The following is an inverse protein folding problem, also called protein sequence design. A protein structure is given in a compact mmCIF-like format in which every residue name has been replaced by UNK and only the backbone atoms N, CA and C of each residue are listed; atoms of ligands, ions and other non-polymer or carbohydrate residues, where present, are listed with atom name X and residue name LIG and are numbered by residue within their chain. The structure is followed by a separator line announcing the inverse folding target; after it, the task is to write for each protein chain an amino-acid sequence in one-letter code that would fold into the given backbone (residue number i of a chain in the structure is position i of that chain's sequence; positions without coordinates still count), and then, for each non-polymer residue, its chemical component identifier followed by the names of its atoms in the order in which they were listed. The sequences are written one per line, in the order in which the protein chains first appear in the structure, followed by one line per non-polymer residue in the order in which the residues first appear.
data_IF_088296338816
#
_entry.id   IF_088296338816
#
_cell.length_a   1.000
_cell.length_b   1.000
_cell.length_c   1.000
_cell.angle_alpha   90.00
_cell.angle_beta   90.00
_cell.angle_gamma   90.00
#
_symmetry.space_group_name_H-M   'P 1'
#
loop_
_entity.id
_entity.type
_entity.pdbx_description
1 polymer ?
#
# COMPACT_ATOMS: atom_id res chain seq x y z
N UNK A 1 12.15 -19.32 24.48
CA UNK A 1 11.70 -17.90 24.53
C UNK A 1 11.23 -17.95 23.29
N UNK A 2 10.21 -17.88 23.32
CA UNK A 2 9.54 -16.49 21.71
C UNK A 2 9.62 -15.41 21.56
N UNK A 3 10.47 -15.34 20.59
CA UNK A 3 11.35 -13.92 20.62
C UNK A 3 9.31 -12.78 20.59
N UNK A 4 9.99 -11.49 21.54
CA UNK A 4 8.37 -10.66 21.61
C UNK A 4 8.27 -10.45 20.71
N UNK A 5 7.00 -9.97 20.32
CA UNK A 5 6.49 -9.76 19.08
C UNK A 5 7.31 -8.61 18.33
N UNK A 6 7.11 -8.73 17.16
CA UNK A 6 7.87 -7.26 15.92
C UNK A 6 6.64 -6.36 15.76
N UNK A 7 7.20 -5.16 15.78
CA UNK A 7 6.23 -4.37 15.23
C UNK A 7 6.55 -4.01 13.78
N UNK A 8 5.59 -3.99 13.01
CA UNK A 8 5.63 -3.31 11.37
C UNK A 8 4.51 -2.16 11.05
N UNK A 9 5.22 -1.19 10.28
CA UNK A 9 4.45 -0.05 10.07
C UNK A 9 4.29 0.00 8.80
N UNK A 10 2.93 0.17 7.95
CA UNK A 10 2.92 0.30 6.71
C UNK A 10 2.39 1.43 6.48
N UNK A 11 3.08 2.31 5.78
CA UNK A 11 2.58 4.12 5.49
C UNK A 11 1.86 4.30 3.67
N UNK A 12 0.81 4.08 3.84
CA UNK A 12 0.28 4.08 2.40
C UNK A 12 -0.91 5.34 1.93
N UNK A 13 -1.05 6.09 1.17
CA UNK A 13 -1.74 7.32 0.51
C UNK A 13 -2.71 6.95 0.97
N UNK A 14 -3.74 6.00 0.86
CA UNK A 14 -4.99 5.91 0.09
C UNK A 14 -5.73 4.63 0.74
N UNK A 15 -7.23 4.52 1.60
CA UNK A 15 -7.60 3.59 2.04
C UNK A 15 -8.01 2.05 0.25
N UNK A 16 -6.91 1.41 0.92
CA UNK A 16 -7.43 0.33 -0.22
C UNK A 16 -5.48 -0.43 -0.51
N UNK A 17 -4.50 0.79 -0.75
CA UNK A 17 -3.38 0.10 -0.77
C UNK A 17 -2.79 -0.45 -0.10
N UNK A 18 -2.90 -0.35 1.10
CA UNK A 18 -2.34 -1.47 2.59
C UNK A 18 -2.73 -3.09 1.82
N UNK A 19 -3.91 -3.55 1.59
CA UNK A 19 -4.61 -4.27 1.07
C UNK A 19 -3.85 -4.94 -0.19
N UNK A 20 -4.18 -3.62 -1.31
CA UNK A 20 -3.70 -3.69 -2.38
C UNK A 20 -1.99 -4.66 -2.41
N UNK A 21 -0.80 -3.82 -1.92
CA UNK A 21 0.14 -3.74 -1.75
C UNK A 21 0.89 -4.72 -1.33
N UNK A 22 0.60 -4.90 0.14
CA UNK A 22 1.12 -5.73 2.03
C UNK A 22 -0.07 -6.05 2.22
N UNK A 23 -1.08 -6.48 1.82
CA UNK A 23 -2.32 -7.10 2.58
C UNK A 23 -1.94 -8.33 2.90
N UNK A 24 -0.95 -9.26 1.99
CA UNK A 24 -0.45 -10.85 2.59
C UNK A 24 0.48 -10.67 3.54
N UNK A 25 1.39 -9.66 3.57
CA UNK A 25 2.45 -9.39 4.51
C UNK A 25 1.81 -8.75 6.03
N UNK A 26 0.90 -8.39 5.61
CA UNK A 26 0.24 -8.01 7.09
C UNK A 26 -0.95 -8.94 7.75
N UNK A 27 -1.24 -9.36 7.24
CA UNK A 27 -2.07 -11.16 7.31
C UNK A 27 -0.82 -11.96 7.66
N UNK A 28 0.10 -12.02 7.57
CA UNK A 28 1.22 -13.13 7.58
C UNK A 28 1.64 -12.86 9.08
N UNK A 29 2.40 -11.67 8.85
CA UNK A 29 2.76 -10.62 10.40
C UNK A 29 1.61 -10.96 11.32
N UNK A 30 0.43 -10.69 11.48
CA UNK A 30 -0.26 -11.26 12.16
C UNK A 30 -0.58 -12.33 12.87
N UNK A 31 -0.41 -13.69 12.04
CA UNK A 31 -0.47 -14.91 12.11
C UNK A 31 0.65 -15.55 12.58
N UNK A 32 1.92 -15.17 12.06
CA UNK A 32 3.37 -15.33 13.26
C UNK A 32 3.33 -14.63 14.46
N UNK A 33 2.43 -14.14 14.80
CA UNK A 33 2.45 -13.30 16.47
C UNK A 33 3.15 -12.42 16.57
N UNK A 34 3.30 -11.45 15.11
CA UNK A 34 3.43 -10.14 14.93
C UNK A 34 2.56 -9.27 14.92
N UNK A 35 2.93 -8.10 15.38
CA UNK A 35 1.86 -6.65 14.92
C UNK A 35 2.16 -5.63 14.23
N UNK A 36 1.18 -5.32 13.28
CA UNK A 36 1.11 -4.38 11.58
C UNK A 36 0.24 -3.84 12.50
N UNK A 37 1.03 -2.20 11.89
CA UNK A 37 0.22 -0.85 11.81
C UNK A 37 -0.06 -0.09 10.63
N UNK A 38 -1.43 0.00 10.01
CA UNK A 38 -1.20 0.80 8.98
C UNK A 38 -1.30 2.30 9.26
N UNK A 39 -0.63 3.21 8.62
CA UNK A 39 -1.10 4.59 8.46
C UNK A 39 -1.02 4.94 7.61
N UNK A 40 -2.32 5.90 7.15
CA UNK A 40 -3.06 5.94 5.77
C UNK A 40 -2.94 7.52 5.45
N UNK A 41 -2.59 8.31 4.45
CA UNK A 41 -2.09 9.67 4.61
C UNK A 41 -3.16 10.23 4.31
N UNK A 42 -4.27 10.09 3.46
CA UNK A 42 -5.30 10.79 3.33
C UNK A 42 -6.89 9.52 3.34
N UNK A 43 -7.93 10.44 3.03
CA UNK A 43 -8.78 9.50 3.35
C UNK A 43 -9.50 8.79 1.86
N UNK A 44 -8.81 9.23 0.64
CA UNK A 44 -9.13 8.77 -1.05
C UNK A 44 -10.52 9.80 -1.46
N UNK A 45 -10.46 10.99 -0.92
CA UNK A 45 -11.88 11.83 -1.36
C UNK A 45 -12.25 12.03 -2.64
N UNK A 46 -10.74 11.80 -3.79
CA UNK A 46 -11.08 12.15 -5.35
C UNK A 46 -10.84 10.91 -5.97
N UNK A 47 -10.98 10.25 -4.98
CA UNK A 47 -11.57 8.39 -5.66
C UNK A 47 -12.99 8.07 -6.49
N UNK A 48 -12.48 7.68 -7.94
CA UNK A 48 -13.68 6.77 -8.13
C UNK A 48 -14.40 6.05 -7.52
N UNK A 49 -16.13 5.38 -7.77
CA UNK A 49 -17.08 4.70 -6.60
C UNK A 49 -17.64 3.65 -8.24
N UNK A 50 -17.16 2.59 -7.40
CA UNK A 50 -17.39 1.46 -8.46
C UNK A 50 -19.14 1.14 -8.58
N UNK A 51 -20.06 1.12 -7.25
CA UNK A 51 -21.30 0.46 -7.18
C UNK A 51 -21.96 1.97 -7.73
N UNK A 52 -22.67 1.74 -8.32
CA UNK A 52 -24.15 2.81 -8.85
C UNK A 52 -24.97 3.31 -8.00
N UNK A 53 -25.18 2.75 -6.60
CA UNK A 53 -25.94 3.56 -5.73
C UNK A 53 -25.02 3.95 -4.77
N UNK A 54 -23.85 4.25 -5.23
CA UNK A 54 -22.51 5.20 -4.26
C UNK A 54 -22.18 5.94 -4.79
N UNK A 55 -22.37 5.94 -6.11
CA UNK A 55 -21.72 7.06 -6.63
C UNK A 55 -21.95 8.72 -6.58
N UNK A 56 -22.76 9.26 -5.55
CA UNK A 56 -23.33 10.03 -5.02
C UNK A 56 -22.48 10.58 -4.04
N UNK A 57 -21.40 9.89 -3.48
CA UNK A 57 -20.41 10.55 -2.73
C UNK A 57 -19.21 11.05 -2.88
N UNK A 58 -18.68 10.39 -4.44
CA UNK A 58 -17.43 11.35 -5.17
C UNK A 58 -17.70 12.61 -4.73
N UNK A 59 -16.34 13.40 -5.35
CA UNK A 59 -16.51 14.48 -4.88
C UNK A 59 -16.75 15.35 -6.09
N UNK A 60 -17.30 15.33 -6.84
CA UNK A 60 -18.19 15.92 -7.91
C UNK A 60 -19.94 16.15 -7.45
N UNK A 61 -19.97 15.27 -6.45
CA UNK A 61 -21.37 15.11 -5.97
C UNK A 61 -21.46 15.90 -4.82
N UNK A 62 -21.22 14.45 -3.19
CA UNK A 62 -21.40 14.59 -2.50
C UNK A 62 -20.42 15.34 -1.26
N UNK A 63 -19.40 14.98 -2.23
CA UNK A 63 -18.10 14.71 -1.31
C UNK A 63 -17.96 14.46 0.09
N UNK A 64 -18.67 13.01 0.01
CA UNK A 64 -18.70 12.34 1.17
C UNK A 64 -18.18 10.72 1.05
N UNK A 65 -17.16 10.49 0.14
CA UNK A 65 -16.45 9.29 -0.05
C UNK A 65 -15.35 9.10 1.20
N UNK A 66 -14.41 10.04 1.21
CA UNK A 66 -13.54 10.00 2.54
C UNK A 66 -13.92 9.40 3.73
N UNK A 67 -14.96 9.89 4.51
CA UNK A 67 -15.73 9.77 5.78
C UNK A 67 -16.01 7.83 5.38
N UNK A 68 -16.58 7.72 3.94
CA UNK A 68 -17.07 6.48 3.91
C UNK A 68 -16.25 5.35 3.75
N UNK A 69 -14.96 5.66 3.02
CA UNK A 69 -13.75 4.78 2.80
C UNK A 69 -12.75 4.55 3.86
N UNK A 70 -12.89 5.33 5.27
CA UNK A 70 -12.92 5.41 6.64
C UNK A 70 -13.24 4.11 6.67
N UNK A 71 -14.57 3.69 6.91
CA UNK A 71 -15.94 2.45 7.31
C UNK A 71 -14.63 1.29 6.51
N UNK A 72 -14.70 1.60 5.48
CA UNK A 72 -14.16 0.70 4.44
C UNK A 72 -12.70 -0.13 5.41
N UNK A 73 -11.65 1.00 5.03
CA UNK A 73 -10.14 0.67 5.43
C UNK A 73 -10.72 0.11 7.04
N UNK A 74 -11.43 0.39 8.07
CA UNK A 74 -11.99 -0.05 9.62
C UNK A 74 -12.26 -1.69 9.32
N UNK A 75 -12.97 -1.86 8.29
CA UNK A 75 -13.35 -3.14 8.25
C UNK A 75 -12.04 -4.02 7.72
N UNK A 76 -11.46 -3.44 6.44
CA UNK A 76 -10.32 -4.45 5.87
C UNK A 76 -9.50 -4.58 6.87
N UNK A 77 -9.14 -3.55 7.69
CA UNK A 77 -8.03 -3.90 8.81
C UNK A 77 -8.44 -4.76 9.91
N UNK A 78 -9.73 -5.00 10.27
CA UNK A 78 -10.45 -5.88 11.10
C UNK A 78 -10.34 -7.38 10.85
N UNK A 79 -10.55 -7.76 8.72
CA UNK A 79 -10.45 -8.75 8.55
C UNK A 79 -9.02 -9.02 8.48
N UNK A 80 -7.54 -8.28 8.54
CA UNK A 80 -6.34 -9.10 8.50
C UNK A 80 -5.91 -9.23 10.07
N UNK A 81 -6.76 -8.38 10.47
CA UNK A 81 -5.97 -8.51 12.04
C UNK A 81 -5.08 -7.38 12.93
N UNK A 82 -5.30 -6.27 11.86
CA UNK A 82 -4.32 -5.04 11.62
C UNK A 82 -4.54 -3.90 12.42
N UNK A 83 -4.09 -3.25 12.92
CA UNK A 83 -4.31 -2.22 13.32
C UNK A 83 -4.28 -0.87 13.05
N UNK A 84 -4.99 0.01 12.86
CA UNK A 84 -4.87 1.69 11.77
C UNK A 84 -4.93 2.91 12.32
N UNK A 85 -4.39 4.02 11.52
CA UNK A 85 -4.68 5.44 12.15
C UNK A 85 -4.62 6.09 10.66
N UNK A 86 -4.99 7.48 10.78
CA UNK A 86 -5.61 8.16 9.19
C UNK A 86 -4.04 9.65 9.92
N UNK A 87 -3.39 9.79 9.15
CA UNK A 87 -2.23 10.93 9.42
C UNK A 87 -2.70 11.92 9.73
N UNK A 88 -2.54 12.73 11.04
CA UNK A 88 -2.98 13.91 11.95
C UNK A 88 -4.44 14.13 11.69
N UNK A 89 -5.38 12.68 11.71
CA UNK A 89 -6.75 12.58 12.59
C UNK A 89 -6.51 13.06 13.76
N UNK A 90 -7.52 14.35 14.34
CA UNK A 90 -8.09 15.07 15.67
C UNK A 90 -8.29 13.60 16.69
N UNK A 91 -7.75 13.73 17.68
CA UNK A 91 -8.20 13.02 18.83
C UNK A 91 -9.47 12.60 19.55
N UNK A 92 -10.53 14.32 19.25
CA UNK A 92 -11.12 14.68 19.34
C UNK A 92 -12.92 13.96 18.16
N UNK A 93 -11.99 13.55 17.43
CA UNK A 93 -12.86 13.51 15.83
C UNK A 93 -13.20 14.58 15.00
N UNK A 94 -12.88 15.40 15.34
CA UNK A 94 -13.02 17.00 15.08
C UNK A 94 -12.85 17.19 13.51
N UNK A 95 -11.56 16.33 13.20
CA UNK A 95 -10.79 16.38 11.79
C UNK A 95 -10.26 14.61 11.43
N UNK A 96 -11.01 14.10 10.20
CA UNK A 96 -10.52 12.67 10.38
C UNK A 96 -9.56 12.58 9.47
N UNK A 97 -8.92 13.47 8.87
CA UNK A 97 -7.22 13.38 8.42
C UNK A 97 -6.95 14.96 8.05
N UNK A 98 -5.88 14.79 8.06
CA UNK A 98 -4.92 16.36 7.89
C UNK A 98 -5.24 17.32 6.69
N UNK A 99 -4.87 15.77 6.01
CA UNK A 99 -4.82 15.84 4.41
C UNK A 99 -5.53 15.66 3.27
N UNK A 100 -5.98 16.06 2.40
CA UNK A 100 -6.91 15.24 1.00
C UNK A 100 -6.48 14.95 0.45
N UNK A 101 -7.03 13.61 -0.23
CA UNK A 101 -6.82 12.88 -1.60
C UNK A 101 -6.19 14.56 -2.38
N UNK A 102 -5.05 14.09 -3.28
CA UNK A 102 -4.38 14.91 -4.35
C UNK A 102 -5.36 15.13 -5.68
N UNK A 103 -6.25 13.29 -5.58
CA UNK A 103 -6.16 13.22 -6.78
C UNK A 103 -5.37 12.23 -8.28
N UNK A 104 -5.31 11.95 -9.48
CA UNK A 104 -4.49 11.49 -10.16
C UNK A 104 -3.50 12.73 -10.82
N UNK A 105 -2.61 12.83 -11.18
CA UNK A 105 -1.17 13.51 -11.81
C UNK A 105 -2.58 14.59 -12.84
N UNK A 106 -2.63 15.88 -12.50
CA UNK A 106 -2.95 16.72 -14.46
C UNK A 106 -4.66 16.85 -13.32
N UNK A 107 -4.93 16.27 -12.65
CA UNK A 107 -6.63 16.26 -12.33
C UNK A 107 -6.24 17.73 -11.41
N UNK A 108 -7.92 18.94 -11.65
CA UNK A 108 -7.47 19.65 -11.01
C UNK A 108 -7.54 19.91 -9.04
N UNK A 109 -7.72 19.14 -8.53
CA UNK A 109 -7.97 18.77 -6.99
C UNK A 109 -6.41 18.73 -6.77
N UNK A 110 -5.35 18.76 -7.11
CA UNK A 110 -4.07 19.21 -6.74
C UNK A 110 -4.11 20.39 -6.71
N UNK A 111 -4.91 21.36 -7.01
CA UNK A 111 -4.86 23.00 -6.01
C UNK A 111 -5.74 22.96 -5.19
N UNK A 112 -6.37 21.84 -4.44
CA UNK A 112 -7.32 22.41 -3.17
C UNK A 112 -6.15 22.54 -2.44
N UNK A 113 -6.22 23.51 -1.35
CA UNK A 113 -5.55 24.02 -0.33
C UNK A 113 -4.42 22.95 0.69
N UNK A 114 -5.76 21.98 1.03
CA UNK A 114 -5.34 20.71 1.92
C UNK A 114 -4.76 19.54 0.59
N UNK A 115 -4.36 19.89 -0.42
CA UNK A 115 -4.41 18.80 -0.86
C UNK A 115 -2.67 17.84 -0.82
N UNK A 116 -2.98 16.53 -0.44
CA UNK A 116 -1.68 16.21 0.29
C UNK A 116 0.08 16.22 -0.53
N UNK A 117 -0.20 16.24 -2.12
CA UNK A 117 0.86 16.94 -2.34
C UNK A 117 1.67 17.71 -2.47
N UNK A 118 0.69 18.92 -2.34
CA UNK A 118 1.42 20.08 -1.49
C UNK A 118 1.87 20.45 0.16
N UNK A 119 1.41 19.44 0.11
CA UNK A 119 1.91 19.28 2.10
C UNK A 119 3.27 19.88 2.21
N UNK A 120 3.48 20.14 3.17
CA UNK A 120 5.36 20.72 3.31
C UNK A 120 5.86 19.41 4.26
N UNK A 121 6.79 18.87 3.41
CA UNK A 121 7.53 17.77 3.63
C UNK A 121 7.95 17.44 5.14
N UNK A 122 8.69 18.29 5.83
CA UNK A 122 8.89 18.51 7.35
C UNK A 122 7.71 18.20 7.74
N UNK A 123 6.82 19.03 7.76
CA UNK A 123 5.77 19.07 8.72
C UNK A 123 4.81 17.50 8.61
N UNK A 124 4.42 16.71 7.04
CA UNK A 124 3.96 15.19 7.28
C UNK A 124 4.85 14.85 8.12
N UNK A 125 6.13 14.91 7.94
CA UNK A 125 7.45 13.75 8.38
C UNK A 125 7.29 13.62 9.65
N UNK A 126 6.81 15.08 10.04
CA UNK A 126 6.81 14.84 11.69
C UNK A 126 5.87 14.57 11.70
N UNK A 127 5.05 14.46 11.98
CA UNK A 127 3.58 13.59 11.97
C UNK A 127 3.78 11.70 11.74
N UNK A 128 4.27 11.28 10.50
CA UNK A 128 4.82 10.41 10.53
C UNK A 128 5.68 9.85 11.63
N UNK A 129 7.03 10.60 11.66
CA UNK A 129 8.05 9.87 12.96
C UNK A 129 6.83 10.36 14.19
N UNK A 130 6.05 10.51 14.29
CA UNK A 130 5.49 10.69 15.39
C UNK A 130 4.56 9.19 15.80
N UNK A 131 4.31 8.93 14.31
CA UNK A 131 4.10 7.52 14.95
C UNK A 131 4.62 6.58 15.03
N UNK A 132 6.03 7.17 14.00
CA UNK A 132 7.03 5.86 14.68
C UNK A 132 7.77 5.58 15.23
N UNK A 133 7.55 7.07 16.51
CA UNK A 133 8.03 6.71 17.84
C UNK A 133 7.04 6.31 18.69
N UNK A 134 5.96 5.83 18.13
CA UNK A 134 4.49 5.43 19.19
C UNK A 134 4.89 3.69 19.43
N UNK A 135 4.95 3.83 17.76
CA UNK A 135 4.82 2.44 17.49
C UNK A 135 5.95 1.20 17.39
N UNK A 136 7.53 1.61 17.16
CA UNK A 136 8.77 1.53 17.53
C UNK A 136 8.55 0.32 16.63
N UNK A 137 8.16 0.34 15.23
CA UNK A 137 8.73 -0.53 14.33
C UNK A 137 9.61 -1.16 13.97
N UNK A 138 10.55 -2.26 13.66
CA UNK A 138 11.28 -2.69 13.27
C UNK A 138 11.51 -2.70 11.90
N UNK A 139 10.44 -2.72 11.16
CA UNK A 139 10.29 -2.59 9.38
C UNK A 139 8.99 -1.32 9.22
N UNK A 140 9.30 -0.02 8.64
CA UNK A 140 8.46 0.45 7.89
C UNK A 140 8.31 0.00 6.08
N UNK A 141 7.11 0.45 5.54
CA UNK A 141 7.11 -0.36 4.47
C UNK A 141 6.21 1.06 3.94
N UNK A 142 6.49 1.21 2.72
CA UNK A 142 6.18 2.31 1.70
C UNK A 142 6.14 2.16 -0.01
N UNK A 143 6.39 2.96 -0.78
CA UNK A 143 6.68 3.31 -2.04
C UNK A 143 7.91 3.86 -2.69
N UNK A 144 8.23 3.45 -3.47
CA UNK A 144 9.78 3.73 -4.01
C UNK A 144 9.45 5.05 -4.36
N UNK A 145 10.58 5.56 -5.28
CA UNK A 145 10.56 7.19 -5.19
C UNK A 145 9.71 7.57 -6.59
N UNK A 146 9.22 6.29 -7.44
CA UNK A 146 7.88 6.73 -8.23
C UNK A 146 6.75 6.52 -7.50
N UNK A 147 6.65 6.39 -6.76
CA UNK A 147 4.88 5.91 -5.91
C UNK A 147 3.87 5.05 -6.47
N UNK A 148 5.28 3.98 -7.24
CA UNK A 148 4.84 2.91 -7.92
C UNK A 148 4.12 2.75 -9.17
N UNK A 149 2.94 3.72 -9.25
CA UNK A 149 2.30 3.86 -10.52
C UNK A 149 2.18 5.64 -10.62
N UNK A 150 3.39 5.99 -10.43
CA UNK A 150 3.11 7.78 -10.42
C UNK A 150 1.94 8.62 -9.62
N UNK A 151 0.84 7.83 -9.04
CA UNK A 151 0.14 8.77 -8.13
C UNK A 151 0.89 9.98 -7.54
N UNK A 152 0.71 10.91 -7.23
CA UNK A 152 0.93 12.25 -6.53
C UNK A 152 1.48 11.78 -4.97
N UNK A 153 0.12 11.49 -4.57
CA UNK A 153 -0.04 11.35 -2.97
C UNK A 153 1.05 10.05 -2.69
N UNK A 154 1.34 9.03 -3.49
CA UNK A 154 2.10 7.72 -3.67
C UNK A 154 3.47 8.25 -3.48
N UNK A 155 3.82 9.28 -4.63
CA UNK A 155 5.07 9.77 -4.42
C UNK A 155 5.34 10.87 -2.79
N UNK A 156 4.12 11.59 -2.73
CA UNK A 156 4.35 12.24 -1.10
C UNK A 156 4.45 11.24 -0.19
N UNK A 157 3.75 10.26 0.10
CA UNK A 157 3.75 9.64 1.07
C UNK A 157 5.02 9.12 1.02
N UNK A 158 5.70 8.44 0.11
CA UNK A 158 7.22 8.10 -0.33
C UNK A 158 7.94 8.99 0.34
N UNK A 159 7.96 10.01 -0.15
CA UNK A 159 9.06 11.46 0.61
C UNK A 159 8.82 11.89 1.82
N UNK A 160 7.49 11.71 2.74
CA UNK A 160 7.65 12.02 3.95
C UNK A 160 7.98 10.93 4.59
N UNK A 161 7.58 9.70 4.48
CA UNK A 161 7.84 8.74 5.38
C UNK A 161 9.94 8.30 5.10
N UNK A 162 10.29 8.65 3.99
CA UNK A 162 11.61 8.92 4.07
C UNK A 162 12.59 10.26 4.84
N UNK A 163 11.52 10.88 4.73
CA UNK A 163 12.42 12.54 5.53
C UNK A 163 11.84 12.24 7.06
N UNK A 164 10.80 11.40 7.25
CA UNK A 164 10.33 10.61 9.03
C UNK A 164 11.57 10.11 9.22
N UNK A 165 12.03 8.78 8.56
CA UNK A 165 12.93 7.78 9.13
C UNK A 165 14.49 8.72 8.75
N UNK A 166 14.43 9.59 8.02
CA UNK A 166 15.58 10.26 8.37
C UNK A 166 16.21 10.99 9.32
N UNK A 167 14.86 11.29 10.22
CA UNK A 167 14.87 12.29 10.87
C UNK A 167 14.97 11.90 12.40
N UNK A 168 15.26 10.43 12.27
CA UNK A 168 15.98 9.65 13.42
C UNK A 168 16.96 9.68 13.68
N UNK A 169 17.46 9.27 14.94
CA UNK A 169 19.04 8.82 15.72
C UNK A 169 19.23 7.64 14.42
N UNK A 170 20.38 7.66 13.56
CA UNK A 170 20.61 5.93 13.16
C UNK A 170 20.48 4.91 13.81
N UNK A 171 20.61 5.00 15.63
CA UNK A 171 20.30 3.35 16.03
C UNK A 171 18.88 3.04 15.97
N UNK A 172 18.35 3.94 15.85
CA UNK A 172 16.57 3.96 16.29
C UNK A 172 15.57 4.04 14.89
N UNK A 173 16.50 3.91 13.92
CA UNK A 173 15.71 3.92 12.43
C UNK A 173 15.31 2.77 12.10
N UNK A 174 13.97 2.10 11.94
CA UNK A 174 13.73 0.69 11.42
C UNK A 174 14.23 0.76 9.90
N UNK A 175 13.92 -0.76 9.81
CA UNK A 175 14.28 -0.93 8.19
C UNK A 175 13.37 0.02 7.40
N UNK A 176 13.62 0.38 6.50
CA UNK A 176 12.55 1.15 5.15
C UNK A 176 12.37 0.22 3.97
N UNK A 177 11.38 -0.36 3.50
CA UNK A 177 11.21 -0.74 2.34
C UNK A 177 9.90 -0.40 1.32
N UNK A 178 10.72 -0.29 0.26
CA UNK A 178 9.76 -0.02 -0.89
C UNK A 178 8.58 -1.24 -1.01
N UNK A 179 7.86 -1.30 -1.45
CA UNK A 179 6.37 -2.29 -2.12
C UNK A 179 7.47 -2.19 -3.79
N UNK A 180 7.94 -3.52 -4.08
CA UNK A 180 7.90 -3.93 -5.85
C UNK A 180 7.18 -4.77 -6.16
N UNK A 181 7.08 -5.25 -7.79
CA UNK A 181 7.32 -6.21 -8.54
C UNK A 181 8.06 -6.42 -9.44
N UNK A 182 8.79 -7.83 -9.58
CA UNK A 182 9.45 -8.32 -10.26
C UNK A 182 9.18 -8.66 -11.77
N UNK A 183 9.82 -8.46 -12.70
CA UNK A 183 9.34 -8.11 -14.01
C UNK A 183 8.95 -10.00 -14.33
N UNK A 184 9.33 -10.88 -13.86
CA UNK A 184 9.09 -12.27 -13.97
C UNK A 184 7.73 -12.48 -13.49
N UNK A 185 7.38 -12.05 -12.26
CA UNK A 185 6.27 -12.31 -11.61
C UNK A 185 5.13 -11.46 -12.53
N UNK A 186 5.27 -10.33 -12.56
CA UNK A 186 4.42 -9.58 -13.41
C UNK A 186 3.70 -10.30 -14.96
N UNK A 187 5.11 -10.89 -15.27
CA UNK A 187 4.72 -11.52 -16.79
C UNK A 187 4.09 -12.93 -16.38
N UNK A 188 4.21 -13.71 -15.04
CA UNK A 188 3.61 -14.71 -15.11
C UNK A 188 1.97 -14.88 -14.49
N UNK A 189 1.90 -13.33 -13.92
CA UNK A 189 0.86 -12.87 -13.47
C UNK A 189 -0.46 -12.44 -14.71
N UNK A 190 0.06 -12.02 -15.76
CA UNK A 190 -0.70 -11.78 -16.97
C UNK A 190 -1.00 -12.94 -17.71
N UNK A 191 0.05 -14.04 -17.86
CA UNK A 191 -0.17 -15.08 -18.73
C UNK A 191 -1.15 -15.92 -17.76
N UNK A 192 -0.59 -16.25 -15.90
CA UNK A 192 -2.37 -17.13 -15.56
C UNK A 192 -3.42 -16.11 -15.53
N UNK A 193 -3.70 -14.89 -15.83
CA UNK A 193 -4.82 -13.99 -16.04
C UNK A 193 -5.22 -14.49 -17.46
N UNK A 194 -4.58 -14.72 -18.26
CA UNK A 194 -4.89 -15.20 -20.03
C UNK A 194 -5.45 -16.94 -19.56
N UNK A 195 -4.55 -17.60 -18.74
CA UNK A 195 -5.63 -18.83 -18.74
C UNK A 195 -6.64 -18.99 -18.15
N UNK A 196 -6.81 -18.07 -17.16
CA UNK A 196 -8.42 -17.98 -16.07
C UNK A 196 -8.90 -16.78 -15.68
N UNK A 197 -9.66 -16.25 -17.30
CA UNK A 197 -10.66 -15.45 -17.42
C UNK A 197 -11.34 -15.66 -16.43
N UNK A 198 -11.92 -13.94 -15.91
CA UNK A 198 -13.24 -14.19 -15.14
C UNK A 198 -14.80 -14.08 -16.16
N UNK A 199 -15.09 -15.24 -16.69
CA UNK A 199 -16.41 -15.28 -16.95
C UNK A 199 -17.23 -14.33 -16.88
N UNK A 200 -18.39 -13.27 -17.34
CA UNK A 200 -19.19 -12.94 -17.37
C UNK A 200 -19.11 -11.52 -16.45
N UNK A 201 -18.08 -11.67 -16.27
CA UNK A 201 -17.18 -9.92 -15.48
C UNK A 201 -17.41 -8.92 -16.22
N UNK A 202 -16.82 -8.88 -17.40
CA UNK A 202 -16.88 -7.66 -18.37
C UNK A 202 -15.33 -6.75 -18.27
N UNK A 203 -14.25 -7.58 -17.64
CA UNK A 203 -13.30 -7.15 -17.16
C UNK A 203 -12.52 -7.30 -18.47
N UNK A 204 -11.54 -6.51 -18.92
CA UNK A 204 -10.71 -7.00 -19.55
C UNK A 204 -9.18 -7.46 -19.16
N UNK A 205 -8.61 -8.28 -20.19
CA UNK A 205 -7.14 -8.62 -19.37
C UNK A 205 -6.47 -7.43 -19.69
N UNK A 206 -5.33 -8.03 -18.66
CA UNK A 206 -4.12 -6.98 -19.44
C UNK A 206 -3.43 -7.31 -20.68
N UNK A 207 -2.94 -6.21 -21.56
CA UNK A 207 -2.50 -6.70 -22.65
C UNK A 207 -0.77 -7.00 -22.02
N UNK A 208 -0.81 -8.22 -22.80
CA UNK A 208 0.55 -9.07 -22.57
C UNK A 208 2.18 -8.30 -22.71
N UNK A 209 1.43 -7.41 -23.83
CA UNK A 209 3.04 -6.96 -24.32
C UNK A 209 2.56 -5.25 -23.41
N UNK A 210 1.81 -4.86 -22.87
CA UNK A 210 1.67 -3.45 -22.43
C UNK A 210 3.08 -3.17 -21.49
N UNK A 211 2.95 -1.73 -21.30
CA UNK A 211 4.12 -1.35 -20.46
C UNK A 211 3.47 -1.55 -19.20
N UNK A 212 4.86 -1.88 -18.57
CA UNK A 212 4.31 -1.81 -16.85
C UNK A 212 4.43 -0.91 -15.87
N UNK A 213 3.81 -0.22 -14.90
CA UNK A 213 4.36 0.98 -14.03
C UNK A 213 5.14 0.60 -13.47
N UNK A 214 5.90 1.48 -12.90
CA UNK A 214 7.59 1.84 -12.26
C UNK A 214 7.62 0.93 -11.36
N UNK A 215 6.86 0.63 -10.35
CA UNK A 215 6.71 -0.61 -9.79
C UNK A 215 7.11 -1.67 -9.86
N UNK A 216 7.36 -2.09 -11.09
CA UNK A 216 7.36 -3.41 -11.85
C UNK A 216 8.99 -3.11 -12.42
N UNK A 217 10.01 -3.76 -11.61
CA UNK A 217 11.53 -3.25 -12.22
C UNK A 217 12.18 -4.63 -12.22
N UNK A 218 13.25 -4.94 -12.42
CA UNK A 218 13.88 -5.90 -12.87
C UNK A 218 14.27 -6.76 -11.71
N UNK A 219 14.16 -7.97 -11.73
CA UNK A 219 14.16 -9.26 -10.44
C UNK A 219 14.81 -9.06 -9.66
N UNK A 220 16.35 -8.44 -9.96
CA UNK A 220 17.51 -8.14 -8.88
C UNK A 220 17.37 -7.59 -8.14
N UNK A 221 16.47 -5.97 -8.33
CA UNK A 221 15.99 -4.83 -7.81
C UNK A 221 15.59 -5.31 -6.50
N UNK A 222 14.20 -6.54 -6.75
CA UNK A 222 13.40 -7.15 -5.44
C UNK A 222 14.37 -8.13 -4.58
N UNK A 223 14.32 -7.71 -3.29
CA UNK A 223 15.71 -8.45 -2.79
C UNK A 223 15.08 -9.33 -1.31
N UNK A 224 13.46 -8.79 -0.88
CA UNK A 224 12.70 -9.68 0.20
C UNK A 224 11.23 -9.86 -0.68
N UNK A 225 11.07 -10.81 -0.19
CA UNK A 225 9.53 -11.51 -0.67
C UNK A 225 9.05 -12.14 0.32
N UNK A 226 7.35 -12.07 0.09
CA UNK A 226 6.75 -12.88 1.14
C UNK A 226 5.70 -13.74 0.42
N UNK A 227 5.86 -14.98 0.66
CA UNK A 227 5.41 -16.15 -0.14
C UNK A 227 4.25 -16.40 1.03
N UNK A 228 2.82 -16.54 0.77
CA UNK A 228 2.16 -17.29 1.94
C UNK A 228 0.61 -17.43 0.94
N UNK A 229 0.66 -18.20 -0.17
CA UNK A 229 -0.84 -18.38 -1.08
C UNK A 229 -2.05 -18.83 -0.51
N UNK A 230 -1.73 -19.73 1.07
CA UNK A 230 -2.58 -19.71 2.16
C UNK A 230 -2.98 -18.94 2.46
N UNK A 231 -2.94 -17.76 2.36
CA UNK A 231 -3.66 -16.37 2.86
C UNK A 231 -4.11 -15.60 1.75
N UNK A 232 -3.64 -15.97 0.59
CA UNK A 232 -5.16 -15.16 -0.82
C UNK A 232 -6.73 -15.34 -0.26
N UNK A 233 -7.17 -16.18 0.68
CA UNK A 233 -8.46 -16.04 1.37
C UNK A 233 -8.77 -14.88 2.13
N UNK A 234 -7.85 -14.68 2.59
CA UNK A 234 -7.67 -13.70 4.06
C UNK A 234 -7.44 -12.25 2.99
N UNK A 235 -6.63 -12.00 2.52
CA UNK A 235 -6.57 -10.70 1.75
C UNK A 235 -7.25 -10.41 0.63
N UNK A 236 -8.28 -11.91 0.25
CA UNK A 236 -9.56 -11.11 -0.77
C UNK A 236 -10.72 -11.34 -0.01
N UNK A 237 -10.61 -11.45 1.62
CA UNK A 237 -11.33 -11.07 2.51
C UNK A 237 -11.59 -9.41 2.51
N UNK A 238 -10.54 -8.96 2.72
CA UNK A 238 -10.22 -7.78 2.96
C UNK A 238 -10.09 -6.89 2.08
N UNK A 239 -9.82 -7.04 0.97
CA UNK A 239 -10.54 -6.45 -0.52
C UNK A 239 -11.58 -6.38 -0.84
N UNK A 240 -12.65 -7.00 -0.24
CA UNK A 240 -13.86 -6.86 -0.32
C UNK A 240 -14.69 -5.93 0.45
N UNK A 241 -14.02 -5.79 1.61
CA UNK A 241 -14.37 -4.22 2.58
C UNK A 241 -14.09 -2.85 1.47
N UNK A 242 -13.13 -3.16 0.91
CA UNK A 242 -13.05 -1.83 -0.20
C UNK A 242 -14.02 -1.54 -1.52
N UNK A 243 -15.00 -1.85 -1.00
CA UNK A 243 -16.41 -2.13 -2.07
C UNK A 243 -16.35 -0.69 -3.40
N UNK A 244 -15.88 0.33 -2.85
CA UNK A 244 -16.14 1.37 -3.54
C UNK A 244 -15.36 1.16 -4.98
N UNK A 245 -13.91 0.76 -4.33
CA UNK A 245 -12.38 0.78 -5.18
C UNK A 245 -12.37 -0.34 -5.84
N UNK A 246 -12.55 -1.70 -5.29
CA UNK A 246 -12.26 -3.16 -5.37
C UNK A 246 -13.56 -3.83 -5.37
N UNK A 247 -13.36 -4.58 -6.98
CA UNK A 247 -14.04 -5.87 -7.31
C UNK A 247 -13.70 -7.13 -6.88
N UNK A 248 -13.81 -7.80 -6.36
CA UNK A 248 -13.03 -9.37 -6.13
C UNK A 248 -14.15 -10.05 -6.90
N UNK A 249 -13.39 -11.30 -7.25
CA UNK A 249 -14.04 -12.11 -8.17
C UNK A 249 -14.65 -13.51 -7.44
N UNK A 250 -15.70 -13.99 -7.60
CA UNK A 250 -16.39 -14.97 -6.76
C UNK A 250 -14.92 -16.22 -6.50
N UNK A 251 -13.97 -16.39 -7.15
CA UNK A 251 -13.25 -17.69 -6.87
C UNK A 251 -11.84 -16.73 -5.44
N UNK A 252 -11.84 -15.55 -5.63
CA UNK A 252 -11.21 -14.75 -4.72
C UNK A 252 -9.81 -14.75 -5.31
N UNK A 253 -9.35 -15.13 -6.31
CA UNK A 253 -7.93 -15.28 -6.55
C UNK A 253 -7.99 -13.89 -8.03
N UNK A 254 -8.89 -13.13 -8.51
CA UNK A 254 -9.05 -12.06 -9.12
C UNK A 254 -9.89 -10.87 -8.90
N UNK A 255 -9.48 -9.90 -9.19
CA UNK A 255 -9.90 -8.60 -8.86
C UNK A 255 -10.24 -7.24 -10.22
N UNK A 256 -10.70 -6.46 -9.55
CA UNK A 256 -10.43 -5.26 -10.94
C UNK A 256 -10.94 -4.33 -10.05
N UNK A 257 -10.48 -3.19 -10.73
CA UNK A 257 -10.51 -1.47 -10.03
C UNK A 257 -11.67 -0.50 -10.99
N UNK A 258 -11.58 0.27 -11.09
CA UNK A 258 -13.05 0.84 -11.63
C UNK A 258 -12.92 1.04 -12.98
N UNK A 259 -11.06 0.77 -13.15
CA UNK A 259 -10.71 0.74 -14.96
C UNK A 259 -10.92 -0.35 -15.55
N UNK A 260 -11.98 -1.29 -14.65
CA UNK A 260 -12.34 -3.02 -15.24
C UNK A 260 -11.04 -3.28 -15.92
N UNK A 261 -9.84 -3.54 -15.41
CA UNK A 261 -8.85 -4.25 -15.91
C UNK A 261 -8.59 -5.92 -14.94
N UNK A 262 -8.45 -6.78 -15.19
CA UNK A 262 -8.46 -7.45 -14.35
C UNK A 262 -7.27 -7.94 -13.59
N UNK A 263 -6.51 -7.79 -12.19
CA UNK A 263 -5.58 -8.17 -11.52
C UNK A 263 -5.75 -9.78 -10.54
N UNK A 264 -4.34 -10.06 -10.66
CA UNK A 264 -4.74 -11.31 -9.97
C UNK A 264 -4.20 -11.04 -8.47
N UNK A 265 -4.61 -12.54 -7.59
CA UNK A 265 -4.26 -12.14 -6.42
C UNK A 265 -3.28 -13.13 -6.25
N UNK A 266 -1.63 -12.91 -6.17
CA UNK A 266 -0.98 -14.27 -6.76
C UNK A 266 -0.04 -14.95 -5.12
N UNK A 267 -0.53 -14.79 -3.94
CA UNK A 267 -0.24 -14.75 -2.91
C UNK A 267 1.51 -14.81 -2.29
N UNK A 268 1.71 -13.80 -3.48
CA UNK A 268 3.34 -13.29 -3.41
C UNK A 268 3.48 -11.74 -3.72
N UNK A 269 4.14 -11.05 -2.21
CA UNK A 269 4.50 -9.86 -2.66
C UNK A 269 6.11 -9.37 -2.43
N UNK A 270 6.61 -8.41 -3.13
CA UNK A 270 7.77 -8.36 -3.37
C UNK A 270 8.36 -6.90 -2.44
N UNK A 271 9.44 -6.80 -2.14
CA UNK A 271 10.33 -5.82 -1.50
C UNK A 271 11.28 -5.44 -1.84
N UNK A 272 12.41 -4.31 -1.52
CA UNK A 272 13.31 -3.81 -1.86
C UNK A 272 14.01 -2.89 -0.62
N UNK A 273 14.99 -3.15 0.12
CA UNK A 273 15.24 -1.34 1.43
C UNK A 273 15.39 0.01 0.48
N UNK A 274 15.06 0.39 0.93
CA UNK A 274 15.63 2.13 1.09
C UNK A 274 16.32 2.61 1.51
N UNK A 275 17.01 3.57 1.17
CA UNK A 275 17.47 4.35 1.97
C UNK A 275 17.23 5.56 2.31
N UNK A 276 16.73 6.40 3.59
CA UNK A 276 16.00 7.12 3.93
C UNK A 276 16.68 8.46 3.39
N UNK A 277 18.07 8.11 3.47
CA UNK A 277 18.41 9.33 2.82
C UNK A 277 18.81 10.46 1.75
N UNK A 278 18.64 9.28 1.15
CA UNK A 278 18.77 9.50 -0.45
C UNK A 278 17.21 9.54 -1.22
N UNK A 279 16.04 8.78 -0.41
CA UNK A 279 14.93 8.29 -0.90
C UNK A 279 15.48 6.64 -2.17
N UNK A 280 16.29 6.51 -2.67
CA UNK A 280 16.70 5.76 -3.09
C UNK A 280 16.30 4.38 -2.43
N UNK A 281 16.48 3.33 -3.55
CA UNK A 281 16.68 1.57 -3.53
C UNK A 281 17.60 1.46 -3.03
N UNK A 282 18.38 0.81 -1.81
CA UNK A 282 19.36 0.90 -1.08
C UNK A 282 20.64 -0.37 -1.95
N UNK A 283 22.08 -0.19 -2.71
CA UNK A 283 22.28 -0.99 -2.85
C UNK A 283 22.99 -2.39 -1.98
N UNK A 284 22.24 -3.25 -2.22
CA UNK A 284 22.56 -4.75 -1.80
C UNK A 284 23.61 -5.20 -2.58
N UNK A 285 24.55 -6.00 -2.04
CA UNK A 285 26.09 -6.73 -2.70
C UNK A 285 25.31 -7.72 -3.65
N UNK A 286 25.42 -7.96 -4.58
CA UNK A 286 24.75 -8.69 -5.81
C UNK A 286 25.19 -10.64 -5.26
N UNK A 287 25.46 -10.74 -4.16
CA UNK A 287 26.45 -11.96 -4.40
C UNK A 287 25.83 -12.91 -3.59
N UNK A 288 25.02 -12.80 -3.00
CA UNK A 288 24.01 -13.59 -1.92
C UNK A 288 22.68 -14.08 -3.47
N UNK A 289 22.50 -15.26 -3.65
CA UNK A 289 21.63 -15.88 -4.67
C UNK A 289 20.64 -15.88 -3.68
N UNK A 290 19.32 -15.34 -4.04
CA UNK A 290 18.39 -15.43 -3.77
C UNK A 290 17.53 -14.52 -2.89
N UNK A 291 16.31 -14.22 -2.88
CA UNK A 291 15.60 -13.23 -2.40
C UNK A 291 15.38 -13.64 -0.94
N UNK A 292 15.96 -12.89 0.60
CA UNK A 292 15.17 -12.83 1.69
C UNK A 292 13.41 -13.41 2.06
N UNK A 293 12.96 -13.78 2.90
CA UNK A 293 11.62 -14.81 2.67
C UNK A 293 10.93 -14.13 3.77
N UNK A 294 11.50 -12.95 4.52
CA UNK A 294 10.97 -12.30 5.81
C UNK A 294 11.44 -11.46 5.63
N UNK A 295 10.33 -9.77 5.83
CA UNK A 295 11.36 -8.69 6.04
C UNK A 295 11.88 -8.26 7.46
N UNK A 296 11.61 -9.49 8.31
CA UNK A 296 12.44 -9.35 10.01
C UNK A 296 13.52 -9.89 9.79
N UNK A 297 14.17 -10.74 8.56
CA UNK A 297 14.86 -11.39 8.57
C UNK A 297 16.19 -10.31 8.65
N UNK A 298 17.37 -10.29 9.02
CA UNK A 298 18.46 -9.58 9.53
C UNK A 298 19.91 -10.48 8.34
N UNK A 299 20.39 -9.64 7.12
CA UNK A 299 21.69 -10.71 7.16
C UNK A 299 22.33 -10.41 7.89
N UNK A 300 23.50 -11.52 7.82
CA UNK A 300 23.95 -12.09 9.09
C UNK A 300 25.94 -11.68 8.97
#
# INVERSE_FOLDING_TARGET
MTADPANLLFVHAHPDDETLTAGLTMARAVRDGHRAHVLTCTLGEEGEVIPPALQHLDAAHDDTLGPYRLGELSAAMAVLGVSHEVLGAAADGSALSRYRDSGMAGTPSAAHPDAFVNADVSEAAGLVADVIRRVRPEVVVTYDEHGGYLHPDHVQTHRVTCAAVASLPPADRPRLYAVLVPESWAREDREWLAEHPVEGSGWALPDPDGAYPPSVVPDHLVTHEVVSPELVPVQAAALREHATQVTVAPSGDTYALSNDVAARIPGREGFALLDPATGGLATVDATASGRHTDLLERDR
#
